data_IF_628312522774
#
_entry.id   IF_628312522774
#
_cell.length_a   1.000
_cell.length_b   1.000
_cell.length_c   1.000
_cell.angle_alpha   90.00
_cell.angle_beta   90.00
_cell.angle_gamma   90.00
#
_symmetry.space_group_name_H-M   'P 1'
#
loop_
_entity.id
_entity.type
_entity.pdbx_description
1 polymer ?
#
# COMPACT_ATOMS: atom_id res chain seq x y z
N UNK A 1 0.70 -5.92 -26.11
CA UNK A 1 1.75 -5.82 -25.40
C UNK A 1 1.96 -5.00 -24.36
N UNK A 2 2.48 -5.73 -23.42
CA UNK A 2 2.55 -5.13 -21.72
C UNK A 2 2.62 -3.83 -22.08
N UNK A 3 2.29 -3.26 -21.46
CA UNK A 3 2.68 -1.06 -20.80
C UNK A 3 3.64 -0.96 -20.14
N UNK A 4 4.67 -2.04 -20.10
CA UNK A 4 6.01 -1.48 -19.71
C UNK A 4 6.46 -2.95 -18.84
N UNK A 5 7.56 -2.36 -18.12
CA UNK A 5 8.47 -3.66 -17.30
C UNK A 5 7.82 -4.00 -16.13
N UNK A 6 7.72 -5.51 -15.91
CA UNK A 6 7.20 -5.99 -14.81
C UNK A 6 7.53 -5.21 -13.33
N UNK A 7 6.82 -4.75 -12.30
CA UNK A 7 7.04 -3.63 -11.04
C UNK A 7 7.67 -5.09 -10.00
N UNK A 8 8.11 -4.99 -9.61
CA UNK A 8 8.99 -6.00 -8.48
C UNK A 8 8.32 -5.81 -7.23
N UNK A 9 8.66 -6.13 -5.96
CA UNK A 9 8.07 -6.27 -4.64
C UNK A 9 9.62 -5.83 -4.33
N UNK A 10 9.38 -4.76 -3.90
CA UNK A 10 11.08 -4.35 -2.91
C UNK A 10 11.74 -5.22 -2.09
N UNK A 11 10.11 -4.95 -0.95
CA UNK A 11 10.57 -5.41 0.48
C UNK A 11 9.82 -6.33 0.93
N UNK A 12 9.25 -7.85 0.67
CA UNK A 12 8.16 -8.45 1.04
C UNK A 12 7.95 -8.40 2.53
N UNK A 13 6.84 -8.92 3.09
CA UNK A 13 6.79 -8.70 4.77
C UNK A 13 7.34 -10.23 4.59
N UNK A 14 6.95 -10.65 6.26
CA UNK A 14 7.81 -11.98 6.75
C UNK A 14 7.22 -13.54 6.39
N UNK A 15 5.93 -12.87 5.94
CA UNK A 15 5.29 -14.20 5.65
C UNK A 15 5.36 -14.70 4.37
N UNK A 16 5.17 -13.66 3.43
CA UNK A 16 5.74 -13.35 1.88
C UNK A 16 7.33 -13.78 1.59
N UNK A 17 8.07 -13.27 2.49
CA UNK A 17 9.20 -14.01 2.17
C UNK A 17 9.84 -15.70 1.97
N UNK A 18 8.56 -16.18 2.41
CA UNK A 18 8.88 -17.79 2.08
C UNK A 18 8.96 -18.24 0.35
N UNK A 19 7.88 -17.36 -0.06
CA UNK A 19 8.19 -17.24 -1.32
C UNK A 19 8.16 -16.47 -2.64
N UNK A 20 8.26 -15.09 -1.95
CA UNK A 20 9.05 -14.08 -2.61
C UNK A 20 10.11 -13.54 -2.40
N UNK A 21 10.74 -13.31 -3.16
CA UNK A 21 12.46 -12.87 -3.04
C UNK A 21 12.11 -11.18 -2.50
N UNK A 22 13.02 -10.63 -1.86
CA UNK A 22 13.35 -9.51 -2.25
C UNK A 22 14.43 -8.75 -3.45
N UNK A 23 13.56 -7.40 -4.02
CA UNK A 23 14.35 -6.87 -4.82
C UNK A 23 14.35 -5.65 -4.52
N UNK A 24 15.27 -5.38 -3.71
CA UNK A 24 15.55 -4.64 -3.22
C UNK A 24 15.81 -3.02 -4.62
N UNK A 25 17.32 -3.46 -5.04
CA UNK A 25 17.97 -2.87 -6.15
C UNK A 25 16.86 -2.69 -7.38
N UNK A 26 15.72 -3.10 -7.45
CA UNK A 26 15.36 -3.49 -8.77
C UNK A 26 14.54 -1.85 -8.91
N UNK A 27 14.30 -1.13 -10.25
CA UNK A 27 13.62 0.18 -10.58
C UNK A 27 12.21 0.29 -9.78
N UNK A 28 11.93 1.28 -9.89
CA UNK A 28 10.52 1.67 -9.30
C UNK A 28 9.96 2.32 -11.25
N UNK A 29 9.15 1.66 -11.68
CA UNK A 29 8.65 1.96 -12.89
C UNK A 29 7.45 2.73 -12.92
N UNK A 30 7.54 3.81 -13.80
CA UNK A 30 6.43 4.72 -13.95
C UNK A 30 5.98 4.31 -15.63
N UNK A 31 4.35 4.52 -15.21
CA UNK A 31 4.29 4.19 -16.44
C UNK A 31 3.38 5.49 -17.20
N UNK A 32 3.30 5.46 -18.32
CA UNK A 32 2.46 6.98 -18.94
C UNK A 32 1.17 6.08 -19.19
N UNK A 33 0.33 6.71 -18.45
CA UNK A 33 -1.62 6.14 -18.93
C UNK A 33 -2.19 7.55 -19.30
N UNK A 34 -3.24 7.71 -20.36
CA UNK A 34 -4.10 9.10 -19.78
C UNK A 34 -4.58 9.38 -19.31
N UNK A 35 -4.83 8.85 -17.60
CA UNK A 35 -5.27 9.85 -16.63
C UNK A 35 -3.59 10.17 -15.83
N UNK A 36 -2.48 10.08 -16.46
CA UNK A 36 -1.16 10.45 -15.74
C UNK A 36 -0.17 9.28 -15.97
N UNK A 37 1.06 9.93 -15.19
CA UNK A 37 2.07 8.87 -15.05
C UNK A 37 1.67 7.87 -13.59
N UNK A 38 2.07 6.82 -13.81
CA UNK A 38 1.13 5.75 -12.59
C UNK A 38 2.59 5.23 -12.32
N UNK A 39 2.65 5.05 -11.19
CA UNK A 39 4.02 3.93 -10.45
C UNK A 39 2.73 3.29 -9.36
N UNK A 40 3.89 2.31 -9.08
CA UNK A 40 3.06 1.22 -7.94
C UNK A 40 4.02 0.59 -7.12
N UNK A 41 3.58 0.96 -6.02
CA UNK A 41 4.30 0.15 -4.55
C UNK A 41 3.43 -0.98 -4.00
N UNK A 42 4.24 -2.22 -3.97
CA UNK A 42 3.97 -3.31 -3.81
C UNK A 42 3.47 -3.63 -2.36
N UNK A 43 2.20 -3.66 -1.77
CA UNK A 43 2.03 -3.67 -0.25
C UNK A 43 3.30 -2.93 0.62
N UNK A 44 3.52 -3.52 1.36
CA UNK A 44 4.52 -2.81 2.63
C UNK A 44 6.19 -2.11 1.79
N UNK A 45 6.35 -2.02 0.11
CA UNK A 45 7.32 -0.78 -0.55
C UNK A 45 6.41 0.66 0.12
N UNK A 46 5.36 0.73 -0.53
CA UNK A 46 4.63 1.90 0.69
C UNK A 46 5.02 2.24 1.61
N UNK A 47 5.61 1.44 2.80
CA UNK A 47 5.98 2.11 4.20
C UNK A 47 7.19 3.00 4.00
N UNK A 48 8.16 2.66 2.76
CA UNK A 48 9.10 3.19 2.80
C UNK A 48 9.47 4.79 2.05
N UNK A 49 9.69 5.18 2.71
CA UNK A 49 9.89 7.34 2.58
C UNK A 49 10.84 7.32 0.71
N UNK A 50 11.98 6.59 0.88
CA UNK A 50 12.92 6.30 0.18
C UNK A 50 12.42 5.99 -1.57
N UNK A 51 11.08 5.31 -1.27
CA UNK A 51 10.49 5.04 -2.84
C UNK A 51 9.56 5.84 -3.31
N UNK A 52 8.97 6.89 -2.48
CA UNK A 52 8.04 7.83 -2.87
C UNK A 52 9.33 9.13 -3.53
N UNK A 53 10.19 9.18 -2.73
CA UNK A 53 11.24 9.95 -3.37
C UNK A 53 12.09 9.59 -4.70
N UNK A 54 12.16 8.70 -5.04
CA UNK A 54 12.32 7.95 -6.38
C UNK A 54 11.37 8.36 -7.06
N UNK A 55 9.77 7.96 -6.49
CA UNK A 55 9.00 8.17 -7.55
C UNK A 55 8.72 9.85 -7.88
N UNK A 56 9.29 10.28 -7.15
CA UNK A 56 9.25 12.13 -7.31
C UNK A 56 9.87 12.58 -8.26
N UNK A 57 11.35 11.84 -8.10
CA UNK A 57 12.50 11.93 -9.04
C UNK A 57 11.87 11.33 -10.55
N UNK A 58 11.33 10.85 -10.48
CA UNK A 58 10.92 10.33 -12.08
C UNK A 58 9.50 10.38 -12.24
N UNK A 59 8.94 11.55 -11.78
CA UNK A 59 7.88 12.25 -12.11
C UNK A 59 6.17 11.60 -11.92
N UNK A 60 6.15 10.78 -11.07
CA UNK A 60 5.23 9.72 -10.81
C UNK A 60 4.23 11.19 -10.28
N UNK A 61 2.65 10.74 -10.93
CA UNK A 61 1.66 11.53 -10.67
C UNK A 61 0.36 10.92 -10.16
N UNK A 62 0.96 9.76 -9.91
CA UNK A 62 -0.27 8.35 -9.51
C UNK A 62 0.28 7.42 -8.91
N UNK A 63 -0.40 7.14 -7.93
CA UNK A 63 0.21 6.08 -7.36
C UNK A 63 -0.98 4.76 -6.51
N UNK A 64 -0.80 3.68 -7.41
CA UNK A 64 -1.26 2.76 -6.66
C UNK A 64 -0.09 1.49 -6.06
N UNK A 65 -1.68 1.02 -4.52
CA UNK A 65 -0.68 0.54 -3.76
C UNK A 65 -1.69 -1.03 -3.85
N UNK A 66 -1.62 -1.76 -4.51
CA UNK A 66 -2.22 -2.98 -4.26
C UNK A 66 -1.41 -3.78 -2.79
N UNK A 67 -2.50 -3.67 -2.04
CA UNK A 67 -1.60 -4.39 -0.23
C UNK A 67 -2.88 -5.83 -0.33
N UNK A 68 -2.16 -6.61 0.70
CA UNK A 68 -2.39 -7.98 1.21
C UNK A 68 -1.97 -7.82 3.00
N UNK A 69 -3.23 -8.09 3.19
CA UNK A 69 -3.27 -8.19 5.17
C UNK A 69 -3.77 -9.29 5.40
N UNK A 70 -2.66 -10.04 5.73
CA UNK A 70 -3.14 -11.61 6.28
C UNK A 70 -3.77 -11.69 7.22
N UNK A 71 -4.92 -12.29 7.99
CA UNK A 71 -5.45 -12.39 9.09
C UNK A 71 -6.61 -11.79 9.33
N UNK A 72 -8.01 -12.17 9.66
CA UNK A 72 -8.82 -11.32 9.90
C UNK A 72 -9.14 -10.08 10.63
N UNK A 73 -8.24 -10.58 11.85
CA UNK A 73 -8.12 -9.55 12.54
C UNK A 73 -7.20 -8.68 12.80
N UNK A 74 -6.12 -8.82 12.06
CA UNK A 74 -4.87 -8.20 12.06
C UNK A 74 -5.25 -6.76 11.77
N UNK A 75 -6.05 -5.93 11.40
CA UNK A 75 -6.62 -5.47 10.91
C UNK A 75 -6.14 -4.01 12.21
N UNK A 76 -6.87 -4.53 13.11
CA UNK A 76 -6.73 -4.04 14.73
C UNK A 76 -5.57 -4.69 15.83
N UNK A 77 -4.67 -5.91 15.05
CA UNK A 77 -3.77 -5.95 15.57
C UNK A 77 -2.80 -5.05 15.93
N UNK A 78 -1.89 -5.23 17.03
CA UNK A 78 -0.46 -4.25 16.85
C UNK A 78 0.57 -4.30 15.74
N UNK A 79 0.65 -3.30 15.09
CA UNK A 79 1.75 -3.14 14.26
C UNK A 79 3.29 -3.59 14.84
N UNK A 80 3.70 -4.34 13.60
CA UNK A 80 5.47 -4.87 14.19
C UNK A 80 6.44 -4.14 12.91
N UNK A 81 7.32 -3.40 13.49
CA UNK A 81 7.53 -2.84 12.37
C UNK A 81 8.73 -3.88 12.13
N UNK A 82 8.77 -3.76 10.72
CA UNK A 82 9.73 -4.78 9.93
C UNK A 82 11.00 -5.03 10.34
N UNK A 83 11.70 -5.78 11.22
CA UNK A 83 13.42 -5.93 11.43
C UNK A 83 13.96 -5.81 10.34
N UNK A 84 15.13 -4.82 10.82
CA UNK A 84 16.32 -4.11 9.87
C UNK A 84 15.73 -3.45 8.74
N UNK A 85 14.52 -2.97 9.08
CA UNK A 85 13.90 -1.46 8.00
C UNK A 85 14.29 -0.17 8.97
N UNK A 86 13.63 0.60 7.65
CA UNK A 86 14.51 2.38 7.69
C UNK A 86 13.49 2.82 7.81
N UNK A 87 12.32 2.31 8.18
CA UNK A 87 10.93 2.50 7.99
C UNK A 87 10.74 3.29 10.13
N UNK A 88 10.58 5.00 9.59
CA UNK A 88 10.31 5.82 10.84
C UNK A 88 8.80 5.87 11.27
N UNK A 89 9.15 5.85 12.37
CA UNK A 89 7.65 5.23 12.81
C UNK A 89 7.49 5.86 14.55
N UNK A 90 6.59 6.61 15.21
CA UNK A 90 6.37 7.25 16.41
C UNK A 90 6.46 5.60 17.20
N UNK A 91 6.64 6.00 18.38
CA UNK A 91 6.75 4.63 19.31
C UNK A 91 5.33 4.73 19.99
N UNK A 92 4.34 4.67 19.24
CA UNK A 92 3.17 4.71 19.99
C UNK A 92 2.29 3.41 20.05
N UNK A 93 3.11 2.51 19.62
CA UNK A 93 2.36 1.08 19.23
C UNK A 93 0.94 1.16 18.09
N UNK A 94 1.04 1.62 17.33
CA UNK A 94 -0.19 1.78 16.63
C UNK A 94 -0.50 0.31 16.14
N UNK A 95 -2.20 -0.21 15.91
CA UNK A 95 -2.31 -0.88 14.74
C UNK A 95 -2.11 -1.12 14.14
N UNK A 96 -2.17 -2.10 13.25
CA UNK A 96 -1.99 -2.57 11.44
C UNK A 96 -2.33 -1.80 11.12
N UNK A 97 -3.56 -1.00 11.06
CA UNK A 97 -4.86 -0.13 10.17
C UNK A 97 -3.92 1.26 10.17
N UNK A 98 -3.88 1.10 11.42
CA UNK A 98 -3.04 2.92 11.95
C UNK A 98 -2.05 3.03 11.50
N UNK A 99 -1.06 2.00 11.13
CA UNK A 99 0.32 1.77 10.46
C UNK A 99 0.01 2.46 9.56
N UNK A 100 -0.78 1.63 8.26
CA UNK A 100 -1.38 1.67 7.00
C UNK A 100 -1.06 2.91 6.52
N UNK A 101 -2.59 3.84 7.40
CA UNK A 101 -2.72 4.94 7.55
C UNK A 101 -1.29 6.45 7.85
N UNK A 102 -0.74 6.34 8.56
CA UNK A 102 -0.07 6.76 8.73
C UNK A 102 1.55 6.88 8.11
N UNK A 103 1.85 5.78 7.25
CA UNK A 103 2.95 5.08 6.85
C UNK A 103 2.96 5.12 5.00
N UNK A 104 1.61 5.81 4.67
CA UNK A 104 1.58 5.60 3.25
C UNK A 104 0.82 7.33 3.29
N UNK A 105 0.71 7.16 1.56
CA UNK A 105 0.56 8.49 1.07
C UNK A 105 -0.43 9.63 1.82
N UNK A 106 -1.57 8.99 2.31
CA UNK A 106 -2.53 9.30 3.29
C UNK A 106 -2.27 10.11 4.61
N UNK A 107 -1.13 9.51 5.40
CA UNK A 107 -1.17 9.94 6.73
C UNK A 107 0.48 10.26 6.92
N UNK A 108 1.31 10.90 5.94
CA UNK A 108 2.65 11.62 5.70
C UNK A 108 2.12 13.00 5.19
N UNK A 109 2.55 14.34 5.79
CA UNK A 109 2.64 15.28 5.23
C UNK A 109 3.50 14.63 3.35
N UNK A 110 3.74 15.57 2.89
CA UNK A 110 3.57 15.36 1.28
C UNK A 110 5.42 14.73 0.64
N UNK A 111 6.04 13.85 1.69
CA UNK A 111 7.00 13.27 1.10
C UNK A 111 6.63 12.85 -0.81
N UNK A 112 5.70 12.72 -1.07
CA UNK A 112 5.06 12.84 -2.56
C UNK A 112 4.64 13.70 -2.92
N UNK A 113 5.14 13.68 -4.59
CA UNK A 113 4.63 14.64 -5.12
C UNK A 113 3.10 14.48 -5.87
N UNK A 114 3.28 13.04 -6.06
CA UNK A 114 1.59 12.74 -6.52
C UNK A 114 0.56 13.20 -6.00
N UNK A 115 -0.19 13.71 -7.25
CA UNK A 115 -1.82 14.89 -7.29
C UNK A 115 -2.92 13.69 -6.62
N UNK A 116 -2.39 12.23 -6.97
CA UNK A 116 -3.54 11.16 -6.52
C UNK A 116 -2.46 9.71 -5.63
N UNK A 117 -3.28 8.94 -5.54
CA UNK A 117 -2.68 7.61 -5.29
C UNK A 117 -4.00 6.91 -4.09
N UNK A 118 -3.78 5.69 -4.07
CA UNK A 118 -5.23 4.95 -3.69
C UNK A 118 -3.92 3.19 -3.01
N UNK A 119 -4.93 3.04 -1.73
CA UNK A 119 -4.14 1.78 -1.58
C UNK A 119 -5.65 0.73 -1.35
N UNK A 120 -5.33 -0.23 -2.12
CA UNK A 120 -6.67 -1.61 -2.54
C UNK A 120 -6.25 -2.43 -1.90
N UNK A 121 -6.66 -3.04 -0.71
CA UNK A 121 -6.69 -4.26 0.11
C UNK A 121 -7.35 -5.36 -0.73
N UNK A 122 -7.05 -6.48 -0.74
CA UNK A 122 -7.53 -7.68 -0.79
C UNK A 122 -8.94 -7.62 0.23
N UNK A 123 -9.69 -8.37 0.25
CA UNK A 123 -10.98 -8.60 1.14
C UNK A 123 -11.35 -9.86 0.81
N UNK A 124 -11.89 -10.37 2.36
CA UNK A 124 -13.01 -11.62 2.19
C UNK A 124 -11.95 -12.83 2.72
N UNK A 125 -11.95 -14.40 1.91
CA UNK A 125 -11.66 -15.09 2.52
C UNK A 125 -11.30 -16.32 1.22
N UNK A 126 -9.70 -16.64 1.14
CA UNK A 126 -9.77 -17.16 -0.23
C UNK A 126 -8.42 -18.10 0.44
N UNK A 127 -8.60 -19.29 0.24
CA UNK A 127 -8.05 -21.02 0.24
C UNK A 127 -7.97 -21.06 1.60
N UNK A 128 -8.99 -20.56 2.54
CA UNK A 128 -9.06 -20.66 3.75
C UNK A 128 -7.56 -19.48 4.45
N UNK A 129 -7.58 -19.05 4.01
CA UNK A 129 -7.26 -17.93 4.48
C UNK A 129 -7.60 -16.51 4.50
N UNK A 130 -7.99 -15.95 5.78
CA UNK A 130 -8.50 -14.86 6.25
C UNK A 130 -8.10 -13.41 5.52
N UNK A 131 -8.64 -12.38 5.07
CA UNK A 131 -7.85 -11.15 4.84
C UNK A 131 -8.27 -10.22 5.43
N UNK A 132 -7.45 -9.18 5.86
CA UNK A 132 -7.90 -7.66 6.27
C UNK A 132 -7.57 -6.92 5.48
N UNK A 133 -7.63 -5.65 5.83
CA UNK A 133 -7.00 -4.06 5.13
C UNK A 133 -8.94 -3.54 4.71
N UNK A 134 -8.20 -2.16 5.11
CA UNK A 134 -9.44 -1.13 4.94
C UNK A 134 -8.75 0.00 3.49
N UNK A 135 -9.30 -0.09 2.46
CA UNK A 135 -9.04 0.76 1.34
C UNK A 135 -8.90 1.89 1.12
N UNK A 136 -7.91 3.00 1.03
CA UNK A 136 -8.33 4.84 1.35
C UNK A 136 -7.46 4.86 -0.39
N UNK A 137 -7.98 6.18 -0.34
CA UNK A 137 -7.51 6.81 -1.73
C UNK A 137 -7.13 8.32 -1.05
N UNK A 138 -5.77 9.10 -1.71
CA UNK A 138 -5.96 10.68 -1.56
C UNK A 138 -6.46 11.26 -2.42
N UNK A 139 -6.37 12.33 -3.04
CA UNK A 139 -6.43 13.04 -4.29
C UNK A 139 -6.64 14.68 -3.63
N UNK A 140 -5.24 15.86 -3.73
CA UNK A 140 -5.22 16.87 -3.76
C UNK A 140 -5.31 17.21 -2.71
N UNK A 141 -4.75 15.93 -1.85
CA UNK A 141 -4.66 16.61 0.00
C UNK A 141 -5.71 15.84 0.74
N UNK A 142 -7.11 15.36 0.01
CA UNK A 142 -8.45 14.69 0.85
C UNK A 142 -8.02 13.51 0.71
N UNK A 143 -8.51 12.92 1.68
CA UNK A 143 -8.53 11.43 2.18
C UNK A 143 -10.00 11.37 1.65
N UNK A 144 -10.03 9.78 1.52
CA UNK A 144 -11.30 9.08 1.05
C UNK A 144 -10.88 8.16 1.47
N UNK A 145 -10.81 7.21 2.56
CA UNK A 145 -11.19 6.23 3.45
C UNK A 145 -12.91 5.49 3.50
N UNK A 146 -12.76 3.77 3.22
CA UNK A 146 -13.94 3.28 3.68
C UNK A 146 -14.23 3.75 5.33
N UNK A 147 -15.49 4.02 5.50
CA UNK A 147 -15.82 4.08 6.35
C UNK A 147 -15.69 2.70 7.65
N UNK A 148 -15.36 3.06 8.64
CA UNK A 148 -15.38 2.13 9.44
C UNK A 148 -16.58 1.41 10.01
N UNK A 149 -17.02 0.44 9.91
CA UNK A 149 -18.10 -0.54 10.13
C UNK A 149 -18.00 -0.70 11.29
N UNK A 150 -18.55 -0.01 12.51
CA UNK A 150 -18.59 0.13 14.09
C UNK A 150 -19.55 -1.11 14.50
N UNK A 151 -20.10 -2.07 13.28
CA UNK A 151 -21.35 -2.97 13.39
C UNK A 151 -21.34 -4.07 12.45
N UNK A 152 -20.46 -5.36 13.14
CA UNK A 152 -20.26 -6.74 12.36
C UNK A 152 -19.25 -6.78 11.75
N UNK A 153 -19.14 -8.22 11.02
CA UNK A 153 -17.81 -8.59 9.95
C UNK A 153 -18.15 -7.86 8.87
N UNK A 154 -17.94 -6.61 8.36
CA UNK A 154 -18.05 -6.23 7.01
C UNK A 154 -17.43 -7.12 5.85
N UNK A 155 -18.75 -8.01 5.68
CA UNK A 155 -18.45 -9.24 5.24
C UNK A 155 -18.57 -9.34 3.52
N UNK A 156 -17.97 -8.73 2.74
CA UNK A 156 -18.65 -8.90 1.01
C UNK A 156 -16.89 -9.06 0.98
N UNK A 157 -16.50 -9.66 -0.70
CA UNK A 157 -15.55 -9.80 -1.16
C UNK A 157 -15.79 -8.55 -1.72
N UNK A 158 -14.97 -7.25 -2.28
CA UNK A 158 -14.95 -6.04 -2.79
C UNK A 158 -13.87 -6.17 -4.05
N UNK A 159 -14.23 -4.99 -5.32
CA UNK A 159 -13.24 -5.02 -6.17
C UNK A 159 -13.10 -3.44 -6.48
N UNK A 160 -12.08 -3.07 -5.73
CA UNK A 160 -11.60 -1.44 -6.17
C UNK A 160 -10.73 -1.24 -7.14
N UNK A 161 -11.55 -0.49 -8.57
CA UNK A 161 -10.64 -0.95 -9.49
C UNK A 161 -9.88 0.76 -9.81
N UNK A 162 -9.27 1.12 -10.29
CA UNK A 162 -8.09 2.16 -10.76
C UNK A 162 -8.56 1.98 -12.52
N UNK A 163 -8.89 2.96 -12.56
CA UNK A 163 -9.17 3.83 -14.35
C UNK A 163 -8.57 4.65 -14.31
N UNK A 164 -7.62 4.13 -15.35
CA UNK A 164 -6.43 5.00 -16.12
C UNK A 164 -6.51 5.50 -17.28
#
# INVERSE_FOLDING_TARGET
QPLGQPQRQLYPDRFQKRYVHTASDAPLNVLDTPAGRLAVLIGSDSWYADNYARLNQSGAQLIAVPAFVIGKATWSEPWRKPRHSSIDMAADNPSEGEAWHRLTLIGRPAQSSAQAGVSVFMRGQFWNQGVAGQSFASHAGQTIAEPSSDNGPAGGARLINLWL
#
